data_IF_403002181548
#
_entry.id   IF_403002181548
#
_cell.length_a   1.000
_cell.length_b   1.000
_cell.length_c   1.000
_cell.angle_alpha   90.00
_cell.angle_beta   90.00
_cell.angle_gamma   90.00
#
_symmetry.space_group_name_H-M   'P 1'
#
loop_
_entity.id
_entity.type
_entity.pdbx_description
1 polymer ?
#
# COMPACT_ATOMS: atom_id res chain seq x y z
N UNK A 1 16.07 7.73 33.53
CA UNK A 1 17.24 7.77 32.23
C UNK A 1 17.04 8.12 30.92
N UNK A 2 17.62 8.63 30.24
CA UNK A 2 17.33 8.63 28.59
C UNK A 2 16.72 7.10 28.02
N UNK A 3 16.78 6.12 28.28
CA UNK A 3 16.46 4.95 28.11
C UNK A 3 14.82 4.83 29.14
N UNK A 4 14.51 4.84 29.78
CA UNK A 4 12.98 5.34 30.99
C UNK A 4 12.40 6.55 29.71
N UNK A 5 12.98 7.54 29.24
CA UNK A 5 12.12 8.57 28.56
C UNK A 5 11.95 7.75 27.41
N UNK A 6 13.12 7.17 26.42
CA UNK A 6 12.69 6.32 24.86
C UNK A 6 11.73 5.25 25.04
N UNK A 7 11.29 4.48 26.81
CA UNK A 7 10.86 3.52 26.41
C UNK A 7 9.37 4.36 27.21
N UNK A 8 8.89 5.22 27.84
CA UNK A 8 8.05 5.84 27.81
C UNK A 8 7.83 6.51 26.32
N UNK A 9 8.44 6.86 25.59
CA UNK A 9 7.60 7.52 24.16
C UNK A 9 7.59 6.86 23.26
N UNK A 10 8.02 5.34 23.31
CA UNK A 10 7.62 4.10 22.61
C UNK A 10 5.92 4.05 23.01
N UNK A 11 5.69 3.34 23.98
CA UNK A 11 4.83 2.94 24.17
C UNK A 11 3.67 4.64 24.28
N UNK A 12 3.79 5.56 24.44
CA UNK A 12 3.17 6.90 24.18
C UNK A 12 2.85 6.76 22.68
N UNK A 13 3.77 6.21 21.97
CA UNK A 13 3.16 6.16 20.73
C UNK A 13 2.55 4.94 20.22
N UNK A 14 2.14 3.88 20.77
CA UNK A 14 1.94 2.38 20.49
C UNK A 14 0.34 2.75 20.62
N UNK A 15 -0.22 3.59 21.75
CA UNK A 15 -1.65 4.44 21.88
C UNK A 15 -1.93 5.40 21.83
N UNK A 16 -1.12 5.67 20.48
CA UNK A 16 -1.80 7.18 19.62
C UNK A 16 -1.31 8.29 19.89
N UNK A 17 -0.47 8.51 21.13
CA UNK A 17 -0.38 9.56 22.05
C UNK A 17 1.03 10.69 21.81
N UNK A 18 0.79 10.79 20.16
CA UNK A 18 2.23 11.10 19.58
C UNK A 18 3.01 12.24 19.64
N UNK A 19 2.03 13.55 20.39
CA UNK A 19 2.34 14.54 20.91
C UNK A 19 3.03 14.64 21.88
N UNK A 20 2.83 13.70 23.15
CA UNK A 20 2.83 13.08 24.07
C UNK A 20 4.15 12.53 23.64
N UNK A 21 4.68 11.62 23.04
CA UNK A 21 5.82 10.90 22.54
C UNK A 21 6.83 11.27 21.88
N UNK A 22 6.57 12.48 21.36
CA UNK A 22 7.53 13.55 20.78
C UNK A 22 8.14 14.33 22.27
N UNK A 23 7.15 14.61 22.87
CA UNK A 23 7.87 15.30 24.07
C UNK A 23 8.42 14.70 25.29
N UNK A 24 8.34 13.21 25.01
CA UNK A 24 9.25 12.44 25.59
C UNK A 24 10.81 11.99 25.27
N UNK A 25 10.40 12.03 23.90
CA UNK A 25 11.63 11.87 22.95
C UNK A 25 12.66 12.83 22.99
N UNK A 26 11.99 14.06 23.20
CA UNK A 26 12.79 15.79 23.30
C UNK A 26 13.56 15.28 24.62
N UNK A 27 12.99 14.74 25.36
CA UNK A 27 13.29 14.60 26.86
C UNK A 27 14.72 13.15 26.96
N UNK A 28 14.47 12.26 26.19
CA UNK A 28 15.54 11.48 25.94
C UNK A 28 16.72 12.11 25.70
N UNK A 29 16.71 12.91 24.03
CA UNK A 29 17.46 13.64 23.71
C UNK A 29 18.73 14.39 24.40
N UNK A 30 18.11 15.36 25.29
CA UNK A 30 18.34 16.45 25.99
C UNK A 30 19.04 15.41 27.23
N UNK A 31 19.39 14.08 27.68
CA UNK A 31 19.78 13.54 28.20
C UNK A 31 20.97 12.81 27.53
N UNK A 32 20.52 12.54 26.32
CA UNK A 32 21.64 11.71 25.24
C UNK A 32 21.77 12.57 24.47
N UNK A 33 22.44 13.54 23.83
CA UNK A 33 22.26 14.21 22.43
C UNK A 33 22.98 13.35 21.51
N UNK A 34 23.74 12.57 21.75
CA UNK A 34 25.06 12.01 20.70
C UNK A 34 24.15 9.98 19.60
N UNK A 35 22.72 10.35 20.65
CA UNK A 35 21.96 8.81 20.07
C UNK A 35 21.39 9.04 19.30
N UNK A 36 21.98 8.73 17.85
CA UNK A 36 21.06 8.54 16.73
C UNK A 36 19.80 7.81 16.44
N UNK A 37 19.29 7.07 17.00
CA UNK A 37 18.28 5.88 17.37
C UNK A 37 17.16 7.04 18.10
N UNK A 38 17.81 8.27 18.38
CA UNK A 38 16.69 9.22 19.36
C UNK A 38 15.97 9.90 18.38
N UNK A 39 16.61 10.52 17.28
CA UNK A 39 16.37 11.39 16.52
C UNK A 39 15.66 10.77 15.49
N UNK A 40 16.37 9.48 14.96
CA UNK A 40 15.36 8.63 13.98
C UNK A 40 14.00 7.95 14.92
N UNK A 41 13.94 8.02 15.79
CA UNK A 41 12.18 7.57 16.78
C UNK A 41 11.64 8.98 16.71
N UNK A 42 12.34 10.20 17.52
CA UNK A 42 11.16 11.47 17.24
C UNK A 42 10.51 11.83 15.74
N UNK A 43 12.05 11.46 14.75
CA UNK A 43 11.29 11.64 13.11
C UNK A 43 10.28 10.81 12.61
N UNK A 44 10.11 9.69 13.10
CA UNK A 44 9.08 8.96 12.75
C UNK A 44 8.36 9.15 13.16
N UNK A 45 8.44 9.90 14.28
CA UNK A 45 6.84 9.95 15.32
C UNK A 45 6.16 11.58 14.47
N UNK A 46 7.18 12.07 14.41
CA UNK A 46 6.82 13.47 13.61
C UNK A 46 6.06 13.25 12.21
N UNK A 47 6.54 12.24 10.79
CA UNK A 47 6.25 11.66 10.08
C UNK A 47 4.65 11.16 9.97
N UNK A 48 4.57 10.51 11.22
CA UNK A 48 3.17 10.44 11.49
C UNK A 48 2.06 11.35 12.15
N UNK A 49 2.68 12.41 12.35
CA UNK A 49 1.86 13.90 12.94
C UNK A 49 1.54 14.82 11.65
N UNK A 50 2.56 14.05 10.28
CA UNK A 50 2.31 14.72 8.90
C UNK A 50 3.37 16.24 9.21
N UNK A 51 4.22 16.11 10.27
CA UNK A 51 5.11 17.40 10.55
C UNK A 51 6.62 16.62 10.01
N UNK A 52 6.31 17.29 8.43
CA UNK A 52 7.15 16.56 7.44
C UNK A 52 8.52 17.01 7.72
N UNK A 53 8.55 18.34 8.07
CA UNK A 53 10.22 19.54 8.51
C UNK A 53 10.40 19.41 9.40
N UNK A 54 9.97 19.06 10.56
CA UNK A 54 10.61 18.25 11.78
C UNK A 54 11.11 17.01 11.43
N UNK A 55 10.38 16.20 10.87
CA UNK A 55 10.92 14.62 10.53
C UNK A 55 11.87 15.05 10.22
N UNK A 56 12.40 15.49 8.58
CA UNK A 56 13.49 15.88 8.01
C UNK A 56 14.47 16.34 8.86
N UNK A 57 14.87 17.33 9.79
CA UNK A 57 15.70 18.11 10.60
C UNK A 57 16.19 17.19 11.10
N UNK A 58 15.00 16.08 12.19
CA UNK A 58 15.60 14.90 12.77
C UNK A 58 16.24 13.93 12.18
N UNK A 59 15.72 13.63 10.72
CA UNK A 59 16.20 12.57 10.13
C UNK A 59 17.80 12.92 9.62
N UNK A 60 17.88 14.24 9.23
CA UNK A 60 19.13 14.66 8.86
C UNK A 60 20.17 14.32 10.07
N UNK A 61 20.22 14.81 11.20
CA UNK A 61 20.37 14.94 12.58
C UNK A 61 20.87 13.88 12.45
N UNK A 62 20.11 12.47 12.94
CA UNK A 62 20.57 11.16 12.82
C UNK A 62 21.34 10.70 11.95
N UNK A 63 21.30 11.12 10.57
CA UNK A 63 22.38 10.77 9.60
C UNK A 63 24.14 11.71 9.84
N UNK A 64 23.92 12.84 10.21
CA UNK A 64 24.95 13.43 10.83
C UNK A 64 25.92 12.26 11.99
N UNK A 65 24.71 12.06 12.57
CA UNK A 65 26.02 10.92 14.03
C UNK A 65 25.79 9.66 12.91
N UNK A 66 24.98 9.11 12.42
CA UNK A 66 25.33 7.70 12.03
C UNK A 66 25.21 7.42 10.86
N UNK A 67 26.14 8.10 9.50
CA UNK A 67 25.51 7.80 8.10
C UNK A 67 25.83 6.62 7.55
N UNK A 68 25.97 5.56 8.45
CA UNK A 68 26.26 4.16 7.86
C UNK A 68 24.84 2.90 8.13
N UNK A 69 24.03 3.93 8.84
CA UNK A 69 22.70 3.05 9.37
C UNK A 69 21.78 2.44 8.84
N UNK A 70 21.39 1.97 7.82
CA UNK A 70 20.36 1.82 6.34
C UNK A 70 19.17 1.81 6.97
N UNK A 71 18.76 1.42 7.83
CA UNK A 71 17.56 1.92 8.88
C UNK A 71 16.83 3.13 8.71
N UNK A 72 17.89 4.48 8.72
CA UNK A 72 17.64 5.46 9.01
C UNK A 72 17.62 6.21 7.39
N UNK A 73 18.52 5.45 6.70
CA UNK A 73 18.22 6.40 4.89
C UNK A 73 16.25 5.67 4.62
N UNK A 74 16.34 3.96 5.22
CA UNK A 74 15.30 3.78 5.05
C UNK A 74 13.73 4.67 5.43
N UNK A 75 13.78 5.08 6.49
CA UNK A 75 13.06 5.63 7.22
C UNK A 75 13.16 7.27 6.80
N UNK A 76 13.54 8.00 6.36
CA UNK A 76 14.04 8.91 5.90
C UNK A 76 13.69 9.11 4.49
N UNK A 77 13.87 8.22 3.93
CA UNK A 77 13.11 7.59 2.27
C UNK A 77 11.61 7.70 2.25
N UNK A 78 10.99 7.44 3.02
CA UNK A 78 9.68 7.31 3.32
C UNK A 78 9.27 8.71 3.58
N UNK A 79 10.08 9.89 4.46
CA UNK A 79 9.63 10.94 4.89
C UNK A 79 9.85 11.91 3.53
N UNK A 80 11.04 11.82 2.85
CA UNK A 80 11.27 12.43 1.39
C UNK A 80 10.27 11.89 0.63
N UNK A 81 9.53 11.05 0.59
CA UNK A 81 8.50 10.21 -0.57
C UNK A 81 7.05 11.15 0.25
N UNK A 82 6.62 11.24 1.37
CA UNK A 82 5.47 11.69 1.73
C UNK A 82 5.42 13.28 1.01
N UNK A 83 6.69 14.26 1.99
CA UNK A 83 7.17 15.49 0.88
C UNK A 83 7.13 15.69 -0.65
N UNK A 84 6.90 14.68 -1.55
CA UNK A 84 7.02 14.76 -2.96
C UNK A 84 8.32 14.51 -3.46
N UNK A 85 9.83 14.48 -2.69
CA UNK A 85 10.92 14.66 -2.90
C UNK A 85 11.37 13.03 -3.26
N UNK A 86 10.73 13.09 -4.48
CA UNK A 86 10.67 11.73 -5.18
C UNK A 86 12.28 11.12 -5.56
N UNK A 87 12.87 12.14 -6.11
CA UNK A 87 14.20 11.66 -6.31
C UNK A 87 15.29 11.41 -5.21
N UNK A 88 14.93 12.02 -3.90
CA UNK A 88 15.75 12.17 -2.76
C UNK A 88 15.34 10.75 -2.28
N UNK A 89 14.34 10.37 -2.35
CA UNK A 89 13.36 9.33 -1.74
C UNK A 89 14.15 7.88 -2.21
N UNK A 90 13.96 7.97 -3.53
CA UNK A 90 14.65 6.75 -4.56
C UNK A 90 16.42 6.73 -4.10
N UNK A 91 17.31 8.27 -4.16
CA UNK A 91 18.51 7.88 -3.38
C UNK A 91 18.38 6.97 -2.27
N UNK A 92 18.00 7.64 -1.36
CA UNK A 92 17.88 7.07 0.07
C UNK A 92 17.29 5.44 0.49
N UNK A 93 16.41 4.75 -0.69
CA UNK A 93 15.80 3.90 -0.48
C UNK A 93 17.20 3.42 -1.03
N UNK A 94 17.80 3.32 -2.27
CA UNK A 94 18.99 2.68 -2.61
C UNK A 94 19.89 2.82 -2.21
N UNK A 95 20.71 3.59 -1.29
CA UNK A 95 21.38 3.93 -0.21
C UNK A 95 21.98 2.86 1.06
N UNK A 96 20.14 2.40 1.42
CA UNK A 96 19.79 1.43 2.54
C UNK A 96 19.65 0.10 2.02
N UNK A 97 19.06 -0.10 0.78
CA UNK A 97 19.73 -1.55 0.03
C UNK A 97 20.68 -2.26 -0.14
N UNK A 98 21.76 -0.52 -0.62
CA UNK A 98 22.93 -1.23 -0.85
C UNK A 98 23.78 -1.52 0.55
N UNK A 99 23.39 -0.76 1.69
CA UNK A 99 24.11 -1.77 2.92
C UNK A 99 23.43 -2.80 3.52
N UNK A 100 22.16 -2.80 3.54
CA UNK A 100 21.01 -3.79 3.70
C UNK A 100 20.07 -4.41 2.59
N UNK A 101 20.39 -5.60 1.75
CA UNK A 101 19.18 -5.51 0.54
C UNK A 101 17.97 -6.19 1.52
N UNK A 102 17.96 -6.56 2.46
CA UNK A 102 16.52 -7.02 3.33
C UNK A 102 16.31 -6.51 3.97
N UNK A 103 15.77 -4.74 3.75
CA UNK A 103 14.65 -3.57 4.23
C UNK A 103 13.24 -3.84 3.14
N UNK A 104 12.66 -4.52 3.84
CA UNK A 104 11.13 -4.35 3.43
C UNK A 104 10.51 -3.49 3.03
N UNK A 105 10.25 -2.38 3.87
CA UNK A 105 10.17 -1.19 3.48
C UNK A 105 10.59 -0.52 2.62
N UNK A 106 11.80 -0.40 2.41
CA UNK A 106 12.77 0.11 1.48
C UNK A 106 12.45 -0.63 -0.18
N UNK A 107 12.37 -1.85 0.05
CA UNK A 107 12.12 -2.51 -0.98
C UNK A 107 10.62 -2.34 -2.42
N UNK A 108 9.76 -1.92 -0.87
CA UNK A 108 8.04 -1.83 -0.97
C UNK A 108 8.10 -0.42 -1.67
N UNK A 109 9.11 0.57 -1.27
CA UNK A 109 9.08 2.38 -0.85
C UNK A 109 9.62 2.29 -2.50
N UNK A 110 10.42 1.32 -2.63
CA UNK A 110 11.26 1.95 -4.37
C UNK A 110 10.53 0.90 -5.35
N UNK A 111 9.81 0.00 -5.39
CA UNK A 111 8.75 -0.34 -5.72
C UNK A 111 7.27 0.43 -6.52
N UNK A 112 7.29 1.51 -5.37
CA UNK A 112 6.30 2.47 -5.20
C UNK A 112 6.79 3.41 -6.49
N UNK A 113 7.32 4.24 -5.93
CA UNK A 113 8.25 5.27 -6.67
C UNK A 113 8.04 5.00 -8.35
N UNK A 114 8.94 3.44 -8.18
CA UNK A 114 9.09 3.00 -9.72
C UNK A 114 7.99 3.07 -10.68
N UNK A 115 6.67 2.46 -9.99
CA UNK A 115 5.32 2.57 -10.41
C UNK A 115 4.70 3.47 -10.71
N UNK A 116 4.76 4.40 -9.94
CA UNK A 116 4.55 5.92 -9.92
C UNK A 116 4.82 6.75 -10.97
N UNK A 117 6.42 6.41 -11.04
CA UNK A 117 7.14 6.76 -12.46
C UNK A 117 6.49 6.16 -14.08
N UNK A 118 5.88 5.06 -13.97
CA UNK A 118 5.83 4.50 -15.07
C UNK A 118 6.68 3.18 -15.22
N UNK A 119 7.89 3.27 -14.03
CA UNK A 119 8.92 2.07 -14.53
C UNK A 119 8.63 0.36 -14.06
N UNK A 120 7.42 0.54 -14.50
CA UNK A 120 6.58 -1.00 -14.18
C UNK A 120 7.89 -1.88 -14.05
N UNK A 121 8.28 -2.60 -15.08
CA UNK A 121 9.45 -2.98 -15.05
C UNK A 121 10.30 -3.20 -14.03
N UNK A 122 10.88 -2.05 -13.63
CA UNK A 122 11.83 -2.29 -12.99
C UNK A 122 11.18 -2.46 -11.09
N UNK A 123 9.75 -1.54 -10.93
CA UNK A 123 9.43 -2.18 -10.01
C UNK A 123 9.20 -3.43 -9.34
N UNK A 124 9.13 -4.32 -10.70
CA UNK A 124 8.46 -5.97 -9.87
C UNK A 124 9.18 -6.58 -8.98
N UNK A 125 10.75 -6.36 -9.33
CA UNK A 125 11.79 -7.11 -8.75
C UNK A 125 11.56 -6.89 -7.26
N UNK A 126 11.88 -5.66 -7.00
CA UNK A 126 12.19 -5.00 -5.34
C UNK A 126 10.71 -5.30 -4.78
N UNK A 127 9.61 -5.48 -5.29
CA UNK A 127 8.28 -5.77 -4.57
C UNK A 127 7.98 -7.88 -4.39
N UNK A 128 8.68 -8.28 -5.77
CA UNK A 128 8.68 -9.77 -5.32
C UNK A 128 9.68 -9.81 -4.11
N UNK A 129 10.79 -9.54 -4.02
CA UNK A 129 11.85 -9.66 -2.93
C UNK A 129 11.31 -9.35 -1.55
N UNK A 130 10.56 -8.58 -1.28
CA UNK A 130 9.55 -7.86 -0.37
C UNK A 130 8.92 -8.88 -0.12
N UNK A 131 7.87 -9.49 -0.60
CA UNK A 131 7.24 -10.49 -0.69
C UNK A 131 8.30 -12.07 -0.45
N UNK A 132 8.88 -11.81 -0.94
CA UNK A 132 9.92 -13.68 -0.59
C UNK A 132 9.96 -12.96 1.38
N UNK A 133 10.50 -12.19 0.96
CA UNK A 133 11.24 -11.35 2.52
C UNK A 133 9.70 -11.95 4.18
N UNK A 134 8.71 -10.97 2.66
CA UNK A 134 7.00 -10.95 3.83
C UNK A 134 6.05 -11.20 3.09
N UNK A 135 5.83 -12.87 2.75
CA UNK A 135 4.47 -12.63 2.06
C UNK A 135 3.23 -12.52 2.45
N UNK A 136 2.87 -12.06 3.16
CA UNK A 136 1.80 -11.14 3.89
C UNK A 136 1.74 -9.76 4.09
N UNK A 137 3.02 -8.87 3.26
CA UNK A 137 3.21 -7.46 3.57
C UNK A 137 1.94 -6.99 2.42
N UNK A 138 1.01 -5.82 3.00
CA UNK A 138 -0.20 -5.59 2.73
C UNK A 138 0.04 -4.87 1.56
N UNK A 139 1.22 -3.84 1.93
CA UNK A 139 1.53 -2.76 0.84
C UNK A 139 2.25 -3.53 -0.77
N UNK A 140 2.79 -4.62 0.14
CA UNK A 140 3.64 -5.00 -0.95
C UNK A 140 2.61 -5.65 -2.27
N UNK A 141 1.65 -6.90 -0.92
CA UNK A 141 0.53 -7.60 -2.08
C UNK A 141 0.04 -6.65 -2.89
N UNK A 142 -0.51 -5.24 -2.75
CA UNK A 142 -0.70 -4.33 -3.69
C UNK A 142 -0.30 -3.84 -4.64
N UNK A 143 1.02 -3.20 -4.28
CA UNK A 143 1.82 -3.14 -5.61
C UNK A 143 2.40 -3.70 -6.29
N UNK A 144 2.61 -5.12 -5.94
CA UNK A 144 3.16 -6.00 -6.83
C UNK A 144 1.76 -6.53 -7.68
N UNK A 145 0.79 -6.66 -6.83
CA UNK A 145 -0.38 -7.31 -7.90
C UNK A 145 -0.56 -5.85 -8.93
N UNK A 146 -0.58 -4.75 -8.74
CA UNK A 146 -0.77 -3.27 -9.96
C UNK A 146 0.52 -3.38 -10.72
N UNK A 147 1.64 -4.19 -10.58
CA UNK A 147 3.18 -3.75 -11.12
C UNK A 147 2.30 -5.24 -11.71
N UNK A 148 2.46 -5.97 -11.86
CA UNK A 148 1.85 -7.29 -12.62
C UNK A 148 0.83 -7.19 -13.45
N UNK A 149 -0.32 -6.29 -12.72
CA UNK A 149 -1.54 -5.74 -14.05
C UNK A 149 -1.34 -5.23 -15.29
N UNK A 150 -0.54 -4.25 -15.57
CA UNK A 150 0.43 -3.29 -15.92
C UNK A 150 1.19 -3.74 -16.44
N UNK A 151 1.88 -4.78 -16.63
CA UNK A 151 2.76 -5.94 -17.31
C UNK A 151 1.94 -6.95 -17.89
N UNK A 152 0.88 -6.66 -17.49
CA UNK A 152 0.14 -7.95 -18.38
C UNK A 152 -0.42 -9.50 -17.70
N UNK A 153 0.34 -9.63 -16.81
CA UNK A 153 0.97 -10.48 -15.91
C UNK A 153 -0.34 -11.31 -15.22
N UNK A 154 -1.38 -11.24 -15.70
CA UNK A 154 -3.14 -11.13 -15.11
C UNK A 154 -3.00 -12.81 -14.21
N UNK A 155 -2.52 -14.27 -14.10
CA UNK A 155 -2.26 -15.18 -13.17
C UNK A 155 -1.71 -14.67 -11.71
N UNK A 156 -0.73 -13.71 -12.02
CA UNK A 156 0.03 -13.30 -10.74
C UNK A 156 -0.86 -12.29 -10.02
N UNK A 157 -1.42 -11.05 -10.62
CA UNK A 157 -1.88 -10.11 -10.36
C UNK A 157 -3.21 -10.41 -9.21
N UNK A 158 -4.04 -11.51 -9.91
CA UNK A 158 -5.28 -12.57 -8.96
C UNK A 158 -4.33 -13.06 -8.20
N UNK A 159 -3.16 -13.59 -7.80
CA UNK A 159 -2.33 -14.40 -7.29
C UNK A 159 -2.33 -13.31 -5.76
N UNK A 160 -1.84 -11.97 -6.01
CA UNK A 160 -1.75 -11.62 -5.36
C UNK A 160 -3.24 -10.68 -4.53
N UNK A 161 -4.21 -10.62 -5.24
CA UNK A 161 -5.37 -9.98 -4.74
C UNK A 161 -6.29 -11.16 -3.89
N UNK A 162 -6.21 -12.37 -4.46
CA UNK A 162 -6.23 -13.45 -3.41
C UNK A 162 -5.74 -13.47 -2.17
N UNK A 163 -4.62 -13.06 -2.01
CA UNK A 163 -3.55 -13.04 -0.73
C UNK A 163 -4.21 -11.95 0.14
N UNK A 164 -4.37 -10.80 -0.68
CA UNK A 164 -5.21 -9.68 0.06
C UNK A 164 -6.63 -9.59 0.56
N UNK A 165 -7.29 -10.31 0.27
CA UNK A 165 -8.87 -10.99 0.01
C UNK A 165 -8.28 -11.95 1.22
N UNK A 166 -7.33 -12.35 1.54
CA UNK A 166 -7.00 -13.85 3.03
C UNK A 166 -6.68 -12.92 3.98
N UNK A 167 -6.15 -11.72 3.91
CA UNK A 167 -5.72 -10.95 4.94
C UNK A 167 -7.11 -10.23 5.17
N UNK A 168 -7.58 -9.70 4.47
CA UNK A 168 -8.95 -9.26 4.61
C UNK A 168 -10.12 -9.29 3.40
N UNK A 169 -11.21 -10.39 4.30
CA UNK A 169 -12.01 -10.68 3.74
C UNK A 169 -13.28 -9.57 2.87
N UNK A 170 -13.19 -8.53 3.97
CA UNK A 170 -13.80 -7.49 3.50
C UNK A 170 -13.35 -6.27 2.62
N UNK A 171 -12.51 -6.54 1.87
CA UNK A 171 -11.89 -5.52 1.28
C UNK A 171 -12.28 -5.63 -0.32
N UNK A 172 -13.64 -4.65 -0.23
CA UNK A 172 -14.27 -3.89 -1.32
C UNK A 172 -13.49 -4.30 -2.34
N UNK A 173 -12.61 -2.88 -2.26
CA UNK A 173 -11.70 -2.64 -3.90
C UNK A 173 -10.98 -3.59 -4.06
N UNK A 174 -10.15 -4.74 -3.20
CA UNK A 174 -9.49 -5.92 -3.55
C UNK A 174 -10.65 -7.07 -4.08
N UNK A 175 -11.86 -7.28 -3.58
CA UNK A 175 -13.13 -7.86 -4.48
C UNK A 175 -13.06 -7.06 -6.03
N UNK A 176 -13.19 -6.23 -5.97
CA UNK A 176 -13.70 -5.16 -7.06
C UNK A 176 -12.54 -5.44 -8.49
N UNK A 177 -11.63 -5.27 -7.86
CA UNK A 177 -10.47 -5.22 -8.91
C UNK A 177 -10.20 -7.43 -9.57
N UNK A 178 -10.34 -7.48 -8.44
CA UNK A 178 -10.22 -9.29 -8.74
C UNK A 178 -11.37 -9.46 -9.83
N UNK A 179 -13.04 -9.44 -9.49
CA UNK A 179 -13.88 -9.34 -10.39
C UNK A 179 -13.40 -8.94 -11.97
N UNK A 180 -12.94 -7.20 -12.10
CA UNK A 180 -12.41 -6.66 -13.18
C UNK A 180 -11.83 -7.76 -13.99
N UNK A 181 -10.58 -8.29 -13.25
CA UNK A 181 -9.63 -9.07 -14.05
C UNK A 181 -10.23 -10.10 -14.30
N UNK A 182 -11.21 -11.01 -13.83
CA UNK A 182 -11.61 -12.03 -13.97
C UNK A 182 -12.47 -12.04 -15.54
N UNK A 183 -13.19 -10.97 -15.44
CA UNK A 183 -13.87 -10.47 -16.62
C UNK A 183 -13.13 -10.60 -17.73
N UNK A 184 -11.75 -10.09 -17.12
CA UNK A 184 -10.71 -9.64 -18.69
C UNK A 184 -10.10 -10.76 -19.14
N UNK A 185 -9.92 -11.58 -18.36
CA UNK A 185 -9.58 -12.80 -18.72
C UNK A 185 -10.56 -14.13 -19.08
N UNK A 186 -11.99 -13.72 -18.89
CA UNK A 186 -12.58 -14.54 -19.27
C UNK A 186 -12.93 -15.96 -18.31
N UNK A 187 -12.92 -15.71 -16.89
CA UNK A 187 -12.94 -16.29 -15.87
C UNK A 187 -13.99 -15.74 -15.16
N UNK A 188 -15.64 -16.25 -16.18
CA UNK A 188 -16.56 -15.66 -15.47
C UNK A 188 -17.36 -16.39 -14.13
N UNK A 189 -16.93 -17.40 -13.77
CA UNK A 189 -17.09 -18.47 -12.82
C UNK A 189 -16.59 -17.23 -11.77
N UNK A 190 -15.01 -17.25 -11.74
CA UNK A 190 -14.18 -16.74 -10.62
C UNK A 190 -14.86 -15.28 -10.65
N UNK A 191 -15.41 -14.36 -11.63
CA UNK A 191 -15.79 -13.19 -11.85
C UNK A 191 -17.20 -12.93 -10.29
N UNK A 192 -18.04 -14.23 -10.99
CA UNK A 192 -19.16 -14.41 -10.17
C UNK A 192 -19.15 -14.40 -8.66
N UNK A 193 -18.19 -15.37 -8.30
CA UNK A 193 -17.43 -15.32 -6.83
C UNK A 193 -16.92 -14.47 -6.20
N UNK A 194 -15.94 -13.48 -6.58
CA UNK A 194 -16.08 -12.20 -6.72
C UNK A 194 -16.90 -11.35 -6.36
N UNK A 195 -17.58 -10.97 -6.88
CA UNK A 195 -19.26 -9.94 -7.37
C UNK A 195 -20.19 -10.17 -6.05
N UNK A 196 -20.68 -11.62 -5.71
CA UNK A 196 -21.31 -12.21 -4.83
C UNK A 196 -21.67 -11.22 -3.67
N UNK A 197 -20.40 -11.08 -3.09
CA UNK A 197 -20.15 -10.42 -1.58
C UNK A 197 -20.74 -9.22 -2.01
N UNK A 198 -20.04 -8.48 -2.87
CA UNK A 198 -20.23 -6.84 -3.03
C UNK A 198 -21.78 -6.63 -3.38
N UNK A 199 -22.41 -7.66 -4.39
CA UNK A 199 -24.02 -7.35 -4.49
C UNK A 199 -24.77 -7.65 -3.46
N UNK A 200 -24.09 -8.33 -2.30
CA UNK A 200 -25.19 -8.98 -0.81
C UNK A 200 -25.14 -7.42 -0.28
N UNK A 201 -23.88 -6.44 0.00
CA UNK A 201 -23.99 -5.25 0.50
C UNK A 201 -24.26 -4.48 -0.09
N UNK A 202 -24.53 -4.09 -1.67
CA UNK A 202 -25.18 -3.10 -2.00
C UNK A 202 -25.42 -3.91 -3.43
N UNK A 203 -26.84 -4.46 -3.47
CA UNK A 203 -27.61 -5.06 -4.16
C UNK A 203 -28.12 -4.07 -5.62
N UNK A 204 -27.83 -3.22 -5.12
CA UNK A 204 -28.77 -2.05 -6.17
C UNK A 204 -27.53 -0.86 -7.02
N UNK A 205 -26.30 -1.56 -6.74
CA UNK A 205 -24.51 -0.61 -7.47
C UNK A 205 -25.02 -1.33 -9.07
N UNK A 206 -25.00 -0.25 -9.88
CA UNK A 206 -25.22 -0.58 -11.55
C UNK A 206 -23.76 -1.15 -11.98
N UNK A 207 -22.88 -0.97 -11.17
CA UNK A 207 -21.63 -1.03 -12.31
C UNK A 207 -21.40 -2.76 -11.73
N UNK A 208 -21.67 -2.84 -10.23
CA UNK A 208 -21.77 -4.29 -10.05
C UNK A 208 -22.65 -5.36 -10.57
N UNK A 209 -23.76 -4.67 -10.77
CA UNK A 209 -24.47 -5.60 -11.49
C UNK A 209 -24.74 -5.90 -13.26
N UNK A 210 -23.84 -4.59 -13.90
CA UNK A 210 -23.33 -4.76 -14.81
C UNK A 210 -22.04 -5.54 -14.95
N UNK A 211 -21.04 -5.41 -14.64
CA UNK A 211 -20.37 -6.84 -13.95
C UNK A 211 -21.00 -8.17 -14.23
N UNK A 212 -21.85 -8.16 -13.23
CA UNK A 212 -22.45 -9.67 -12.65
C UNK A 212 -23.13 -10.42 -13.96
N UNK A 213 -23.78 -9.21 -14.82
CA UNK A 213 -24.49 -9.78 -16.24
C UNK A 213 -23.39 -10.28 -17.28
N UNK A 214 -22.41 -9.42 -17.49
CA UNK A 214 -21.44 -10.28 -18.25
C UNK A 214 -20.55 -11.70 -17.95
N UNK A 215 -20.46 -11.19 -16.47
CA UNK A 215 -20.09 -13.20 -15.92
C UNK A 215 -20.52 -13.99 -16.35
N UNK A 216 -21.95 -13.73 -16.24
CA UNK A 216 -23.13 -14.82 -16.36
C UNK A 216 -23.05 -14.94 -17.62
N UNK A 217 -23.03 -13.95 -18.61
CA UNK A 217 -23.14 -14.26 -19.57
C UNK A 217 -21.90 -15.07 -20.18
N UNK A 218 -20.50 -15.31 -19.67
CA UNK A 218 -19.73 -15.26 -19.75
C UNK A 218 -19.49 -16.99 -19.61
N UNK A 219 -20.35 -17.16 -18.58
CA UNK A 219 -20.68 -19.31 -18.40
C UNK A 219 -22.15 -19.54 -19.03
N UNK A 220 -22.71 -18.70 -19.97
CA UNK A 220 -23.86 -19.24 -20.80
C UNK A 220 -25.34 -19.03 -19.88
N UNK A 221 -25.00 -18.07 -18.69
CA UNK A 221 -25.92 -18.34 -17.78
C UNK A 221 -26.75 -16.92 -18.36
N UNK A 222 -27.71 -17.05 -19.84
CA UNK A 222 -27.81 -15.58 -20.30
C UNK A 222 -29.45 -15.25 -19.96
N UNK A 223 -29.83 -16.12 -19.70
CA UNK A 223 -31.71 -15.62 -18.21
C UNK A 223 -31.31 -14.46 -17.33
N UNK A 224 -30.48 -15.52 -16.54
CA UNK A 224 -29.55 -14.57 -15.10
C UNK A 224 -29.40 -13.13 -15.48
N UNK A 225 -28.02 -13.34 -16.70
CA UNK A 225 -27.74 -12.10 -16.87
C UNK A 225 -28.35 -10.76 -17.64
N UNK A 226 -29.53 -11.25 -18.30
CA UNK A 226 -30.71 -10.52 -18.34
C UNK A 226 -31.08 -10.04 -17.03
N UNK A 227 -31.59 -10.49 -16.26
CA UNK A 227 -32.32 -10.09 -15.15
C UNK A 227 -31.22 -9.28 -14.25
N UNK A 228 -29.89 -8.96 -14.76
CA UNK A 228 -28.89 -8.81 -14.01
C UNK A 228 -28.73 -7.44 -14.88
N UNK A 229 -28.82 -7.33 -15.93
CA UNK A 229 -28.46 -5.81 -16.98
C UNK A 229 -30.04 -5.17 -16.71
N UNK A 230 -31.17 -5.78 -16.50
CA UNK A 230 -32.39 -5.43 -16.24
C UNK A 230 -32.39 -4.60 -15.14
N UNK A 231 -31.63 -5.07 -14.17
CA UNK A 231 -31.54 -4.52 -12.50
C UNK A 231 -30.32 -3.39 -12.48
N UNK A 232 -29.33 -3.11 -13.60
CA UNK A 232 -28.70 -2.26 -13.65
C UNK A 232 -29.09 -1.11 -14.20
N UNK A 233 -30.17 -1.25 -15.29
CA UNK A 233 -30.77 -0.23 -16.25
C UNK A 233 -32.00 0.17 -15.15
N UNK A 234 -32.65 -0.27 -14.36
CA UNK A 234 -33.45 -0.03 -13.23
C UNK A 234 -32.78 1.00 -12.09
N UNK A 235 -31.75 0.46 -11.63
CA UNK A 235 -30.70 1.35 -10.78
C UNK A 235 -30.13 2.75 -10.94
N UNK A 236 -30.41 2.98 -13.02
CA UNK A 236 -29.64 4.30 -13.29
C UNK A 236 -28.63 4.26 -14.30
N UNK A 237 -28.17 2.39 -14.19
CA UNK A 237 -27.05 2.48 -14.78
C UNK A 237 -27.14 2.86 -16.50
N UNK A 238 -27.98 3.66 -16.93
CA UNK A 238 -28.47 3.74 -18.40
C UNK A 238 -28.11 4.84 -19.13
N UNK A 239 -27.43 5.85 -18.36
CA UNK A 239 -28.12 7.20 -19.48
C UNK A 239 -27.22 8.43 -19.75
N UNK A 240 -25.86 8.00 -19.06
CA UNK A 240 -24.79 8.78 -19.31
C UNK A 240 -23.78 8.63 -20.34
N UNK A 241 -24.13 7.12 -20.51
CA UNK A 241 -22.49 6.79 -21.67
C UNK A 241 -22.62 6.44 -23.03
N UNK A 242 -23.59 6.56 -23.67
CA UNK A 242 -24.34 6.17 -24.69
C UNK A 242 -24.50 7.60 -25.90
N UNK A 243 -24.81 8.65 -25.67
CA UNK A 243 -24.99 10.29 -26.55
C UNK A 243 -23.96 10.95 -25.67
N UNK A 244 -23.45 10.94 -25.33
CA UNK A 244 -22.04 11.87 -25.78
C UNK A 244 -20.79 11.79 -25.99
#
# INVERSE_FOLDING_TARGET
SAEIQHDHAQALKAIGKLRDAVGAFKRAIRLCPDAPALYCNIANTYRQLDELEDARENYERALELAPDVAEIHANYAACQYAMGDIEGAEKSCLTALKMRDDIVNALVLIGQIRLDQGRTVSASEPLRRALSLEPGHPRALTAYGDALFQLGQFAGAQHCLRQVLALDPDDAKARRTLALLNLRVGQGLEAIGALEPLLAHSPEDPQLLLMMGEALSLVGRHGEAVEQFGAAIGAGGGDDAVFR
#
